data_IF_634217149326
#
_entry.id   IF_634217149326
#
_cell.length_a   1.000
_cell.length_b   1.000
_cell.length_c   1.000
_cell.angle_alpha   90.00
_cell.angle_beta   90.00
_cell.angle_gamma   90.00
#
_symmetry.space_group_name_H-M   'P 1'
#
loop_
_entity.id
_entity.type
_entity.pdbx_description
1 polymer ?
#
# COMPACT_ATOMS: atom_id res chain seq x y z
N UNK A 1 5.95 -11.54 2.67
CA UNK A 1 6.55 -10.89 3.62
C UNK A 1 5.60 -9.93 4.48
N UNK A 2 6.09 -9.80 5.82
CA UNK A 2 5.09 -8.92 6.84
C UNK A 2 5.52 -7.16 6.83
N UNK A 3 4.98 -6.51 7.04
CA UNK A 3 4.98 -5.12 6.71
C UNK A 3 6.21 -4.31 7.53
N UNK A 4 6.67 -4.82 8.25
CA UNK A 4 8.17 -4.17 9.23
C UNK A 4 9.29 -4.69 8.11
N UNK A 5 9.07 -5.65 7.22
CA UNK A 5 9.98 -6.34 5.84
C UNK A 5 9.38 -5.40 4.67
N UNK A 6 8.13 -4.78 4.46
CA UNK A 6 8.06 -4.28 3.35
C UNK A 6 8.42 -2.89 3.75
N UNK A 7 8.70 -2.11 4.91
CA UNK A 7 8.29 -0.90 5.06
C UNK A 7 10.22 -0.59 4.82
N UNK A 8 11.10 -1.69 5.62
CA UNK A 8 12.35 -1.45 4.69
C UNK A 8 12.70 -1.53 3.16
N UNK A 9 11.82 -2.66 2.54
CA UNK A 9 11.73 -2.45 0.93
C UNK A 9 11.51 -1.33 0.70
N UNK A 10 10.43 -0.72 1.13
CA UNK A 10 10.17 0.89 0.36
C UNK A 10 10.83 1.85 0.52
N UNK A 11 11.77 1.83 1.59
CA UNK A 11 12.82 2.69 2.15
C UNK A 11 14.06 2.43 1.32
N UNK A 12 14.26 1.06 0.55
CA UNK A 12 15.27 0.76 -0.45
C UNK A 12 14.97 1.53 -1.52
N UNK A 13 13.41 2.05 -1.69
CA UNK A 13 13.03 2.41 -3.37
C UNK A 13 12.96 4.24 -2.85
N UNK A 14 13.43 4.49 -2.13
CA UNK A 14 13.35 6.12 -2.18
C UNK A 14 12.46 6.71 -2.49
N UNK A 15 11.31 6.28 -2.21
CA UNK A 15 9.72 7.03 -2.43
C UNK A 15 9.37 7.98 -1.41
N UNK A 16 8.94 8.55 -2.05
CA UNK A 16 8.27 9.81 -0.92
C UNK A 16 6.88 9.10 -0.17
N UNK A 17 6.84 9.33 1.46
CA UNK A 17 6.23 8.87 2.29
C UNK A 17 4.60 9.28 2.06
N UNK A 18 4.31 10.11 1.02
CA UNK A 18 2.97 10.51 0.71
C UNK A 18 2.74 9.60 -0.61
N UNK A 19 3.36 8.92 -1.21
CA UNK A 19 2.77 7.55 -2.09
C UNK A 19 2.04 6.37 -1.63
N UNK A 20 2.59 6.65 -0.45
CA UNK A 20 2.01 5.01 0.41
C UNK A 20 1.59 5.10 2.00
N UNK A 21 0.50 4.44 1.78
CA UNK A 21 0.25 3.92 3.32
C UNK A 21 -0.14 2.52 4.03
N UNK A 22 0.85 2.31 4.90
CA UNK A 22 0.63 1.01 5.60
C UNK A 22 -0.03 0.37 6.46
N UNK A 23 -1.08 1.16 6.71
CA UNK A 23 -2.24 1.47 7.55
C UNK A 23 -1.76 1.90 9.11
N UNK A 24 -0.68 2.53 9.25
CA UNK A 24 0.03 3.20 10.18
C UNK A 24 -0.60 4.67 10.49
N UNK A 25 -1.05 5.05 9.29
CA UNK A 25 -1.98 6.37 9.34
C UNK A 25 -2.76 6.94 8.72
N UNK A 26 -3.75 8.01 8.56
CA UNK A 26 -4.91 7.90 8.25
C UNK A 26 -5.02 8.14 6.55
N UNK A 27 -5.76 7.80 6.11
CA UNK A 27 -5.43 7.87 4.34
C UNK A 27 -5.41 9.15 3.86
N UNK A 28 -4.54 9.45 2.62
CA UNK A 28 -4.35 10.43 2.50
C UNK A 28 -5.07 10.47 0.91
N UNK A 29 -4.80 11.23 -0.06
CA UNK A 29 -5.31 11.46 -1.42
C UNK A 29 -4.06 11.00 -1.93
N UNK A 30 -4.72 10.51 -3.09
CA UNK A 30 -3.69 9.62 -4.86
C UNK A 30 -2.43 9.08 -3.78
N UNK A 31 -3.27 8.11 -2.70
CA UNK A 31 -1.73 6.82 -2.09
C UNK A 31 -2.24 5.39 -2.22
N UNK A 32 -1.41 4.90 -2.72
CA UNK A 32 -1.36 3.47 -2.53
C UNK A 32 -1.24 2.75 -1.04
N UNK A 33 -2.26 1.82 -0.60
CA UNK A 33 -2.10 1.66 0.72
C UNK A 33 -2.44 0.18 0.79
N UNK A 34 -2.00 0.22 2.19
CA UNK A 34 -2.62 -1.02 2.74
C UNK A 34 -3.65 -1.01 4.53
N UNK A 35 -4.57 -1.60 4.20
CA UNK A 35 -5.63 -1.73 5.40
C UNK A 35 -6.17 -3.06 6.02
N UNK A 36 -6.58 -3.29 7.41
CA UNK A 36 -7.12 -3.82 7.90
C UNK A 36 -8.81 -3.94 8.25
N UNK A 37 -9.47 -4.46 7.36
CA UNK A 37 -11.06 -4.35 7.60
C UNK A 37 -11.42 -5.71 7.32
N UNK A 38 -12.34 -6.12 8.14
CA UNK A 38 -13.02 -7.26 8.80
C UNK A 38 -11.83 -8.52 8.87
N UNK A 39 -11.02 -7.86 9.18
CA UNK A 39 -9.85 -9.38 9.30
C UNK A 39 -9.61 -10.02 7.94
N UNK A 40 -9.63 -9.08 7.20
CA UNK A 40 -8.95 -8.85 5.69
C UNK A 40 -7.90 -8.22 5.61
N UNK A 41 -6.96 -8.11 4.65
CA UNK A 41 -6.03 -7.33 4.68
C UNK A 41 -6.39 -6.81 2.86
N UNK A 42 -6.33 -5.83 2.86
CA UNK A 42 -6.97 -4.99 1.42
C UNK A 42 -6.53 -3.96 1.63
N UNK A 43 -5.62 -4.01 -0.03
CA UNK A 43 -4.53 -3.11 -1.13
C UNK A 43 -5.69 -2.58 -1.52
N UNK A 44 -5.45 -0.54 -1.57
CA UNK A 44 -6.44 0.42 -2.12
C UNK A 44 -5.60 1.14 -3.07
N UNK A 45 -6.60 1.95 -3.48
CA UNK A 45 -5.45 3.11 -3.72
C UNK A 45 -6.63 4.46 -3.91
N UNK A 46 -6.11 5.48 -3.33
CA UNK A 46 -7.36 6.36 -2.67
C UNK A 46 -7.06 7.78 -3.98
N UNK A 47 -8.39 8.14 -4.01
CA UNK A 47 -8.46 9.53 -5.34
C UNK A 47 -8.65 10.73 -4.30
N UNK A 48 -8.85 11.88 -5.21
CA UNK A 48 -8.30 13.19 -5.05
C UNK A 48 -9.59 13.82 -4.12
N UNK A 49 -11.06 13.33 -3.77
CA UNK A 49 -11.69 13.59 -3.39
C UNK A 49 -12.44 13.14 -2.61
N UNK A 50 -11.89 11.89 -1.74
CA UNK A 50 -12.09 11.23 -0.84
C UNK A 50 -12.46 10.00 -1.19
N UNK A 51 -12.70 8.79 -0.59
CA UNK A 51 -12.82 7.35 -1.48
C UNK A 51 -11.43 6.77 -1.64
N UNK A 52 -11.59 5.59 -1.73
CA UNK A 52 -10.62 4.63 -2.47
C UNK A 52 -11.54 3.50 -3.35
N UNK A 53 -10.44 3.36 -4.10
CA UNK A 53 -10.68 1.81 -4.85
C UNK A 53 -10.38 0.27 -4.42
N UNK A 54 -10.49 -0.57 -4.19
CA UNK A 54 -10.11 -1.95 -3.37
C UNK A 54 -9.58 -2.38 -4.53
N UNK A 55 -8.46 -2.37 -4.80
CA UNK A 55 -7.65 -3.17 -5.81
C UNK A 55 -7.67 -4.67 -5.94
N UNK A 56 -7.48 -5.25 -3.87
CA UNK A 56 -7.44 -6.55 -3.71
C UNK A 56 -7.52 -7.11 -2.25
N UNK A 57 -8.20 -8.25 -1.77
CA UNK A 57 -8.39 -8.53 -0.45
C UNK A 57 -7.83 -10.19 -0.30
N UNK A 58 -7.37 -9.93 0.86
CA UNK A 58 -6.33 -10.94 0.96
C UNK A 58 -6.59 -11.67 2.42
N UNK A 59 -6.58 -12.55 2.94
CA UNK A 59 -6.61 -14.06 4.03
C UNK A 59 -5.52 -13.56 4.70
N UNK A 60 -4.15 -13.01 4.20
CA UNK A 60 -2.71 -13.35 4.45
C UNK A 60 -2.35 -11.73 4.55
N UNK A 61 -1.20 -11.78 5.73
CA UNK A 61 -0.69 -10.03 5.40
C UNK A 61 0.17 -10.27 4.40
N UNK A 62 1.04 -11.37 4.32
CA UNK A 62 2.04 -11.10 2.74
C UNK A 62 1.68 -10.96 1.76
N UNK A 63 0.78 -12.22 1.22
CA UNK A 63 0.24 -11.82 -0.13
C UNK A 63 -0.23 -10.11 -0.80
N UNK A 64 -0.94 -9.76 0.58
CA UNK A 64 -1.33 -7.80 0.91
C UNK A 64 0.07 -7.19 0.63
N UNK A 65 1.13 -7.54 0.99
CA UNK A 65 2.55 -6.52 1.27
C UNK A 65 2.99 -6.71 -0.24
N UNK A 66 3.23 -8.62 -0.58
CA UNK A 66 3.95 -8.46 -1.70
C UNK A 66 3.01 -7.70 -2.94
N UNK A 67 1.95 -7.57 -3.06
CA UNK A 67 0.90 -6.42 -4.05
C UNK A 67 1.78 -5.24 -3.85
N UNK A 68 1.46 -4.84 -2.89
CA UNK A 68 1.28 -3.46 -2.81
C UNK A 68 3.04 -2.97 -2.89
N UNK A 69 3.98 -3.87 -2.54
CA UNK A 69 5.10 -3.40 -2.76
C UNK A 69 5.54 -3.70 -4.66
N UNK A 70 4.72 -4.50 -4.97
CA UNK A 70 4.64 -4.43 -6.63
C UNK A 70 4.76 -3.54 -7.71
N UNK A 71 3.41 -2.86 -6.98
CA UNK A 71 2.79 -1.51 -7.68
C UNK A 71 3.47 -0.43 -7.18
N UNK A 72 4.18 -0.56 -5.67
CA UNK A 72 5.00 0.95 -5.67
C UNK A 72 6.15 0.49 -6.79
N UNK A 73 7.11 -0.51 -6.83
CA UNK A 73 7.86 -0.66 -8.18
C UNK A 73 7.83 -0.29 -9.45
N UNK A 74 6.24 -0.41 -9.67
CA UNK A 74 5.84 -0.39 -11.14
C UNK A 74 5.87 1.20 -11.47
N UNK A 75 5.01 2.01 -10.31
CA UNK A 75 5.41 3.58 -10.19
C UNK A 75 6.09 4.17 -10.33
N UNK A 76 7.34 3.69 -9.83
CA UNK A 76 9.02 3.92 -9.49
C UNK A 76 9.60 3.86 -10.83
N UNK A 77 9.53 2.94 -11.87
CA UNK A 77 10.08 2.78 -12.66
C UNK A 77 9.29 3.60 -14.03
N UNK A 78 7.97 4.22 -13.91
CA UNK A 78 7.49 5.03 -14.64
C UNK A 78 7.38 6.81 -14.55
N UNK A 79 8.38 7.24 -12.89
CA UNK A 79 9.18 8.31 -13.07
C UNK A 79 10.17 8.40 -13.67
#
# INVERSE_FOLDING_TARGET
MNINELEKEIEKLGLDNNKYNLGNKPMRELELGLITQSNKWVVYQSFEKGGCNVIKTFDNEDEACDLILYFLKLEKKNE
#
